data_IF_449198989376
#
_entry.id   IF_449198989376
#
_cell.length_a   1.000
_cell.length_b   1.000
_cell.length_c   1.000
_cell.angle_alpha   90.00
_cell.angle_beta   90.00
_cell.angle_gamma   90.00
#
_symmetry.space_group_name_H-M   'P 1'
#
loop_
_entity.id
_entity.type
_entity.pdbx_description
1 polymer ?
#
# COMPACT_ATOMS: atom_id res chain seq x y z
N UNK A 1 15.98 18.52 16.14
CA UNK A 1 14.80 18.49 15.43
C UNK A 1 15.78 17.67 13.83
N UNK A 2 15.32 17.21 12.94
CA UNK A 2 15.24 16.42 12.46
C UNK A 2 15.19 17.68 11.18
N UNK A 3 15.80 18.31 10.24
CA UNK A 3 15.42 19.34 9.03
C UNK A 3 14.56 18.89 8.36
N UNK A 4 12.94 19.07 8.25
CA UNK A 4 11.74 18.86 7.65
C UNK A 4 12.68 19.13 6.29
N UNK A 5 12.50 17.47 5.24
CA UNK A 5 12.66 17.83 3.62
C UNK A 5 11.71 18.91 3.55
N UNK A 6 12.29 19.59 2.26
CA UNK A 6 12.11 20.63 2.18
C UNK A 6 10.72 20.21 0.70
N UNK A 7 11.18 18.69 0.52
CA UNK A 7 10.55 18.11 -0.99
C UNK A 7 9.71 17.49 -0.35
N UNK A 8 8.69 17.51 -0.77
CA UNK A 8 7.36 16.33 -0.85
C UNK A 8 7.71 15.07 -1.47
N UNK A 9 7.23 13.75 -0.56
CA UNK A 9 7.31 12.55 -0.75
C UNK A 9 6.11 12.51 -1.61
N UNK A 10 5.14 12.54 -1.15
CA UNK A 10 3.87 12.80 -2.20
C UNK A 10 3.44 13.96 -2.31
N UNK A 11 3.15 14.10 -4.18
CA UNK A 11 2.20 15.54 -4.26
C UNK A 11 1.13 15.07 -5.59
N UNK A 12 0.06 15.41 -4.45
CA UNK A 12 -1.00 14.91 -5.84
C UNK A 12 -1.67 16.44 -6.01
N UNK A 13 -2.26 17.08 -7.74
CA UNK A 13 -2.20 18.00 -8.07
C UNK A 13 -3.59 17.82 -9.23
N UNK A 14 -4.66 18.27 -8.70
CA UNK A 14 -5.69 18.46 -9.40
C UNK A 14 -6.46 16.75 -10.22
N UNK A 15 -6.22 15.90 -9.10
CA UNK A 15 -6.38 14.35 -9.21
C UNK A 15 -7.48 14.36 -9.41
N UNK A 16 -8.64 13.85 -10.63
CA UNK A 16 -9.50 13.00 -10.75
C UNK A 16 -9.43 11.63 -11.26
N UNK A 17 -10.95 11.27 -10.67
CA UNK A 17 -11.25 9.50 -10.69
C UNK A 17 -12.33 9.84 -10.95
N UNK A 18 -12.74 9.40 -12.15
CA UNK A 18 -14.26 8.88 -12.99
C UNK A 18 -14.41 7.58 -13.45
N UNK A 19 -15.60 7.26 -12.95
CA UNK A 19 -16.17 5.87 -13.13
C UNK A 19 -16.96 5.80 -14.44
N UNK A 20 -16.48 5.36 -15.47
CA UNK A 20 -17.77 5.30 -16.46
C UNK A 20 -18.89 3.70 -16.01
N UNK A 21 -19.65 4.31 -15.86
CA UNK A 21 -20.82 3.05 -15.43
C UNK A 21 -21.36 2.57 -16.81
N UNK A 22 -22.08 3.70 -17.53
CA UNK A 22 -22.59 3.44 -19.02
C UNK A 22 -22.45 4.57 -20.18
N UNK A 23 -23.02 4.14 -21.24
CA UNK A 23 -22.98 5.61 -21.90
C UNK A 23 -23.18 6.58 -21.81
N UNK A 24 -24.37 6.94 -20.90
CA UNK A 24 -24.77 8.17 -20.50
C UNK A 24 -24.47 8.68 -18.83
N UNK A 25 -24.07 7.34 -18.37
CA UNK A 25 -23.54 7.85 -16.69
C UNK A 25 -22.10 7.74 -16.14
N UNK A 26 -21.96 8.90 -15.77
CA UNK A 26 -20.08 8.62 -14.77
C UNK A 26 -20.24 9.34 -13.43
N UNK A 27 -19.68 8.13 -12.91
CA UNK A 27 -19.54 8.56 -11.25
C UNK A 27 -18.15 9.34 -11.25
N UNK A 28 -18.13 10.48 -11.24
CA UNK A 28 -17.13 11.28 -10.48
C UNK A 28 -16.68 10.88 -8.76
N UNK A 29 -15.56 10.03 -8.70
CA UNK A 29 -15.11 9.21 -7.41
C UNK A 29 -14.39 10.62 -6.67
N UNK A 30 -13.33 11.06 -7.59
CA UNK A 30 -12.77 11.79 -7.09
C UNK A 30 -12.62 13.06 -7.89
N UNK A 31 -12.62 14.45 -7.72
CA UNK A 31 -13.08 15.53 -8.44
C UNK A 31 -12.42 17.07 -7.46
N UNK A 32 -10.91 16.90 -8.49
CA UNK A 32 -9.93 18.05 -8.26
C UNK A 32 -9.70 18.28 -6.93
N UNK A 33 -9.45 16.96 -6.45
CA UNK A 33 -8.09 16.82 -5.57
C UNK A 33 -6.94 16.84 -5.45
N UNK A 34 -6.03 18.01 -4.45
CA UNK A 34 -4.83 18.64 -4.20
C UNK A 34 -4.15 18.42 -3.31
N UNK A 35 -3.20 17.40 -2.72
CA UNK A 35 -2.31 17.94 -1.25
C UNK A 35 -0.82 17.02 -1.36
N UNK A 36 0.03 17.04 -0.31
CA UNK A 36 1.42 17.10 -0.38
C UNK A 36 1.38 16.36 0.74
N UNK A 37 2.54 15.26 1.08
CA UNK A 37 2.59 14.22 2.13
C UNK A 37 4.46 14.65 2.10
N UNK A 38 4.46 14.47 3.36
CA UNK A 38 6.08 15.17 3.92
C UNK A 38 6.92 14.21 4.50
N UNK A 39 8.24 13.84 3.83
CA UNK A 39 9.11 12.31 4.64
C UNK A 39 8.54 12.68 6.17
N UNK A 40 8.00 11.08 6.30
CA UNK A 40 7.68 10.92 7.83
C UNK A 40 6.96 11.68 8.51
N UNK A 41 5.67 12.07 8.04
CA UNK A 41 4.52 12.75 7.84
C UNK A 41 3.42 11.67 8.07
N UNK A 42 2.49 12.31 8.93
CA UNK A 42 1.13 11.38 9.11
C UNK A 42 -0.18 12.18 8.58
N UNK A 43 -0.45 11.89 7.42
CA UNK A 43 -1.90 12.75 6.54
C UNK A 43 -2.82 11.94 6.91
N UNK A 44 -3.79 12.81 7.15
CA UNK A 44 -5.29 12.48 7.70
C UNK A 44 -6.48 12.49 6.72
N UNK A 45 -6.63 11.51 5.87
CA UNK A 45 -7.74 11.85 4.82
C UNK A 45 -9.14 11.73 5.55
N UNK A 46 -9.89 12.77 5.94
CA UNK A 46 -11.09 12.48 6.98
C UNK A 46 -12.49 12.96 5.77
N UNK A 47 -13.94 12.24 5.69
CA UNK A 47 -14.71 12.32 5.06
C UNK A 47 -15.95 11.56 5.28
N UNK A 48 -16.96 11.77 5.09
CA UNK A 48 -18.13 10.79 5.13
C UNK A 48 -17.61 9.32 4.03
N UNK A 49 -18.65 8.53 4.47
CA UNK A 49 -18.72 7.22 3.80
C UNK A 49 -19.03 7.62 2.41
N UNK A 50 -18.14 6.85 1.30
CA UNK A 50 -19.03 7.06 0.02
C UNK A 50 -17.70 8.31 -0.83
N UNK A 51 -17.47 9.09 0.01
CA UNK A 51 -16.83 10.61 -0.43
C UNK A 51 -15.35 10.55 -0.92
N UNK A 52 -15.23 9.25 -1.65
CA UNK A 52 -14.09 9.17 -2.67
C UNK A 52 -12.75 8.73 -1.70
N UNK A 53 -12.43 8.38 -0.07
CA UNK A 53 -11.23 8.14 0.20
C UNK A 53 -10.91 7.27 -0.13
N UNK A 54 -11.03 5.95 0.04
CA UNK A 54 -10.72 4.77 -0.35
C UNK A 54 -9.93 5.18 -2.10
N UNK A 55 -10.56 5.66 -2.92
CA UNK A 55 -10.42 5.79 -4.28
C UNK A 55 -9.29 6.77 -4.28
N UNK A 56 -9.55 7.79 -3.96
CA UNK A 56 -7.97 8.60 -3.67
C UNK A 56 -6.75 7.34 -3.58
N UNK A 57 -6.38 7.07 -2.61
CA UNK A 57 -5.88 5.65 -2.24
C UNK A 57 -5.22 4.82 -2.95
N UNK A 58 -6.37 4.44 -3.81
CA UNK A 58 -5.93 3.12 -5.04
C UNK A 58 -5.59 4.34 -6.06
N UNK A 59 -6.21 5.24 -6.42
CA UNK A 59 -5.69 5.94 -7.34
C UNK A 59 -3.76 6.34 -7.33
N UNK A 60 -3.29 6.94 -6.30
CA UNK A 60 -2.39 6.91 -5.49
C UNK A 60 -1.06 6.00 -5.82
N UNK A 61 -1.36 4.49 -5.59
CA UNK A 61 -0.92 3.39 -5.89
C UNK A 61 -0.86 2.91 -7.12
N UNK A 62 -1.69 3.47 -7.81
CA UNK A 62 -1.84 3.55 -9.01
C UNK A 62 -2.45 1.85 -9.32
N UNK A 63 -3.53 1.45 -8.79
CA UNK A 63 -4.74 0.37 -8.74
C UNK A 63 -5.53 0.75 -9.34
N UNK A 64 -6.12 2.42 -9.58
CA UNK A 64 -6.71 3.12 -10.76
C UNK A 64 -5.78 3.97 -11.63
N UNK A 65 -5.86 3.87 -12.69
CA UNK A 65 -5.28 4.96 -13.65
C UNK A 65 -6.14 6.07 -13.44
N UNK A 66 -5.78 7.46 -13.10
CA UNK A 66 -5.96 8.51 -12.69
C UNK A 66 -6.75 9.15 -14.41
N UNK A 67 -8.08 9.28 -14.11
CA UNK A 67 -8.85 10.10 -15.25
C UNK A 67 -7.98 11.41 -15.62
N UNK A 68 -7.30 12.37 -14.95
CA UNK A 68 -7.07 13.70 -14.95
C UNK A 68 -6.26 13.83 -13.66
N UNK A 69 -5.13 14.87 -13.52
CA UNK A 69 -4.27 15.15 -12.77
C UNK A 69 -2.63 14.72 -12.34
N UNK A 70 -1.95 15.45 -11.79
CA UNK A 70 -1.06 14.97 -11.48
C UNK A 70 -0.05 14.39 -10.51
N UNK A 71 0.12 12.99 -10.17
CA UNK A 71 0.58 12.38 -9.47
C UNK A 71 2.57 12.59 -9.17
N UNK A 72 2.91 13.05 -8.14
CA UNK A 72 4.54 13.08 -7.94
C UNK A 72 4.90 12.07 -7.23
N UNK A 73 5.77 11.02 -6.69
CA UNK A 73 6.31 10.27 -6.05
C UNK A 73 7.89 10.05 -6.03
N UNK A 74 8.46 10.90 -4.69
CA UNK A 74 9.52 10.52 -4.46
C UNK A 74 10.48 11.26 -5.80
N UNK A 75 9.60 12.75 -6.39
CA UNK A 75 10.32 13.57 -7.06
C UNK A 75 9.72 13.00 -8.54
N UNK A 76 9.15 11.40 -8.85
CA UNK A 76 9.06 11.18 -10.07
C UNK A 76 7.74 11.06 -10.35
N UNK A 77 7.71 11.74 -11.49
CA UNK A 77 5.68 12.13 -11.92
C UNK A 77 5.41 10.40 -12.52
N UNK A 78 3.92 9.84 -11.82
CA UNK A 78 3.83 8.63 -11.71
C UNK A 78 1.91 8.70 -12.66
N UNK A 79 1.55 9.60 -13.01
CA UNK A 79 0.52 9.93 -13.31
C UNK A 79 0.09 8.99 -14.64
N UNK A 80 1.03 9.16 -15.91
CA UNK A 80 1.01 8.81 -16.82
C UNK A 80 0.87 7.14 -17.47
N UNK A 81 1.14 6.56 -18.16
CA UNK A 81 1.56 5.50 -18.56
C UNK A 81 2.97 4.93 -17.82
N UNK A 82 3.01 3.96 -16.82
CA UNK A 82 4.20 3.71 -16.30
C UNK A 82 4.59 2.60 -17.01
N UNK A 83 6.10 2.75 -16.79
CA UNK A 83 7.15 1.59 -17.32
C UNK A 83 6.74 0.11 -16.21
N UNK A 84 7.89 -0.59 -17.09
CA UNK A 84 7.56 -2.01 -15.87
C UNK A 84 8.39 -1.54 -14.83
N UNK A 85 9.56 -1.18 -14.95
CA UNK A 85 10.55 -0.95 -13.90
C UNK A 85 9.59 0.32 -12.67
N UNK A 86 8.88 1.25 -13.25
CA UNK A 86 9.12 2.36 -12.39
C UNK A 86 7.32 1.75 -11.76
N UNK A 87 6.68 0.44 -12.19
CA UNK A 87 5.67 -0.13 -11.62
C UNK A 87 6.17 -0.76 -10.74
N UNK A 88 7.46 -1.88 -10.80
CA UNK A 88 8.23 -2.26 -9.59
C UNK A 88 8.83 -1.41 -8.95
N UNK A 89 9.44 -0.44 -8.99
CA UNK A 89 9.59 0.64 -7.90
C UNK A 89 8.27 0.61 -7.28
N UNK A 90 7.42 1.33 -7.37
CA UNK A 90 5.91 2.13 -7.06
C UNK A 90 5.48 0.96 -6.17
N UNK A 91 5.39 -0.35 -6.61
CA UNK A 91 4.82 -2.04 -6.10
C UNK A 91 6.01 -2.14 -4.65
N UNK A 92 7.10 -1.98 -4.83
CA UNK A 92 8.10 -2.25 -3.30
C UNK A 92 8.13 -0.91 -2.58
N UNK A 93 7.70 0.55 -2.73
CA UNK A 93 8.07 1.83 -2.39
C UNK A 93 6.51 2.48 -1.80
N UNK A 94 5.79 1.94 -2.41
CA UNK A 94 4.10 2.09 -1.57
C UNK A 94 3.31 1.28 -1.53
N UNK A 95 3.03 0.70 -0.03
CA UNK A 95 1.91 -0.18 0.20
C UNK A 95 0.51 0.17 0.74
N UNK A 96 -0.03 -0.74 0.56
CA UNK A 96 -1.17 -0.08 1.10
C UNK A 96 -2.03 -1.43 2.05
N UNK A 97 -2.53 -1.01 3.36
CA UNK A 97 -3.02 -1.75 4.43
C UNK A 97 -4.33 -1.78 4.26
N UNK A 98 -5.47 -2.59 3.90
CA UNK A 98 -6.23 -2.86 3.07
C UNK A 98 -7.28 -3.51 4.56
N UNK A 99 -8.58 -2.24 4.53
CA UNK A 99 -9.61 -2.26 5.64
C UNK A 99 -10.83 -3.23 6.24
N UNK A 100 -10.43 -3.92 4.91
CA UNK A 100 -10.90 -6.18 5.51
C UNK A 100 -9.61 -6.82 5.42
N UNK A 101 -9.06 -7.38 6.79
CA UNK A 101 -7.99 -7.92 6.39
C UNK A 101 -8.60 -9.51 6.21
N UNK A 102 -9.58 -9.80 6.27
CA UNK A 102 -10.13 -11.25 5.80
C UNK A 102 -10.39 -11.54 4.39
N UNK A 103 -10.64 -10.05 3.28
CA UNK A 103 -10.59 -9.99 2.32
C UNK A 103 -9.26 -10.28 1.37
N UNK A 104 -8.51 -9.33 2.28
CA UNK A 104 -7.00 -9.32 1.84
C UNK A 104 -5.69 -10.56 2.12
N UNK A 105 -6.12 -11.44 2.65
CA UNK A 105 -5.35 -13.04 3.05
C UNK A 105 -5.92 -14.06 2.55
N UNK A 106 -4.69 -14.58 2.07
CA UNK A 106 -5.58 -15.59 0.87
C UNK A 106 -5.61 -16.79 2.39
N UNK A 107 -6.58 -17.62 2.30
CA UNK A 107 -6.65 -18.41 3.67
C UNK A 107 -6.30 -19.59 3.76
N UNK A 108 -5.42 -20.00 2.02
CA UNK A 108 -5.15 -21.26 1.97
C UNK A 108 -3.69 -21.20 2.31
N UNK A 109 -2.81 -19.99 2.26
CA UNK A 109 -1.66 -19.72 2.53
C UNK A 109 -1.20 -19.75 3.84
N UNK A 110 0.10 -19.86 4.33
CA UNK A 110 0.77 -20.19 5.59
C UNK A 110 0.95 -18.49 5.83
N UNK A 111 0.89 -17.64 6.67
CA UNK A 111 1.24 -16.55 7.26
C UNK A 111 2.89 -16.18 6.44
N UNK A 112 3.90 -17.02 6.69
CA UNK A 112 5.04 -16.19 5.95
C UNK A 112 4.95 -16.16 4.70
N UNK A 113 4.31 -17.21 3.83
CA UNK A 113 4.11 -16.96 2.42
C UNK A 113 3.47 -15.70 2.39
N UNK A 114 2.01 -14.94 2.87
CA UNK A 114 1.42 -14.22 2.89
C UNK A 114 2.30 -12.99 2.93
N UNK A 115 3.35 -13.01 4.23
CA UNK A 115 4.09 -11.85 4.59
C UNK A 115 5.51 -11.86 3.21
N UNK A 116 5.56 -12.77 3.27
CA UNK A 116 7.12 -13.12 2.18
C UNK A 116 7.10 -13.14 0.71
N UNK A 117 5.57 -12.95 0.50
CA UNK A 117 5.07 -13.24 -0.90
C UNK A 117 5.84 -11.78 -1.90
N UNK A 118 5.80 -10.81 -1.31
CA UNK A 118 6.18 -9.91 -1.83
C UNK A 118 7.60 -9.72 -1.89
N UNK A 119 8.36 -10.40 -0.97
CA UNK A 119 10.05 -10.57 -1.04
C UNK A 119 10.15 -11.30 -2.13
N UNK A 120 9.80 -12.60 -2.10
CA UNK A 120 9.52 -13.69 -3.63
C UNK A 120 9.75 -12.97 -4.68
N UNK A 121 8.39 -12.39 -5.11
CA UNK A 121 8.00 -11.53 -5.95
C UNK A 121 9.40 -10.45 -6.73
N UNK A 122 9.41 -9.61 -5.91
CA UNK A 122 10.71 -8.75 -6.27
C UNK A 122 12.16 -9.64 -5.47
N UNK A 123 12.59 -10.43 -5.43
CA UNK A 123 13.32 -11.24 -5.35
C UNK A 123 14.60 -10.25 -4.36
N UNK A 124 13.84 -9.98 -3.29
CA UNK A 124 14.63 -8.73 -2.25
C UNK A 124 15.01 -9.83 -1.35
N UNK A 125 15.14 -11.11 -1.51
CA UNK A 125 16.16 -12.40 -0.50
C UNK A 125 16.62 -13.10 -1.46
N UNK A 126 18.44 -13.49 -1.22
CA UNK A 126 18.94 -14.52 -1.92
C UNK A 126 18.74 -15.77 -1.13
N UNK A 127 18.53 -16.20 -0.44
CA UNK A 127 18.65 -17.43 0.85
C UNK A 127 16.77 -17.52 1.28
N UNK A 128 16.02 -19.02 1.38
CA UNK A 128 15.03 -18.74 2.31
C UNK A 128 15.56 -18.61 3.47
N UNK A 129 16.69 -18.90 4.14
CA UNK A 129 17.00 -18.18 5.30
C UNK A 129 16.70 -16.82 5.99
N UNK A 130 17.37 -16.03 4.83
CA UNK A 130 16.98 -14.70 4.87
C UNK A 130 15.12 -13.85 4.83
N UNK A 131 14.82 -14.74 4.16
CA UNK A 131 13.39 -14.69 3.67
C UNK A 131 12.81 -14.87 5.24
N UNK A 132 13.29 -16.30 5.90
CA UNK A 132 12.77 -16.36 6.96
C UNK A 132 12.66 -15.76 8.32
N UNK A 133 14.03 -15.04 8.09
CA UNK A 133 14.01 -14.38 9.34
C UNK A 133 13.58 -12.98 9.54
N UNK A 134 13.55 -12.49 8.05
CA UNK A 134 12.60 -11.48 7.59
C UNK A 134 11.32 -11.06 8.07
N UNK A 135 10.45 -12.42 7.86
CA UNK A 135 9.45 -12.36 8.38
C UNK A 135 9.37 -12.81 9.26
N UNK A 136 10.29 -13.17 10.30
CA UNK A 136 10.15 -13.37 12.05
C UNK A 136 10.40 -12.17 12.78
N UNK A 137 10.93 -11.41 12.52
CA UNK A 137 11.24 -9.83 12.27
C UNK A 137 9.87 -9.46 12.20
N UNK A 138 10.01 -9.43 11.09
CA UNK A 138 8.67 -8.27 10.73
C UNK A 138 7.43 -8.82 11.90
N UNK A 139 6.86 -10.00 12.42
CA UNK A 139 6.21 -10.35 12.82
C UNK A 139 6.50 -10.05 14.21
N UNK A 140 7.52 -9.94 15.10
CA UNK A 140 7.91 -9.46 16.44
C UNK A 140 7.34 -8.03 16.21
N UNK A 141 7.98 -7.25 15.21
CA UNK A 141 7.39 -5.69 15.08
C UNK A 141 6.04 -5.34 15.50
N UNK A 142 5.03 -6.50 14.76
CA UNK A 142 3.70 -6.37 14.69
C UNK A 142 3.27 -6.96 16.19
N UNK A 143 4.10 -7.24 17.31
CA UNK A 143 3.15 -8.21 17.85
C UNK A 143 3.09 -9.38 18.54
N UNK A 144 3.16 -10.37 17.01
CA UNK A 144 3.14 -11.67 16.87
C UNK A 144 4.37 -12.33 17.03
N UNK A 145 4.01 -13.71 17.88
CA UNK A 145 5.26 -14.33 17.94
C UNK A 145 5.89 -14.80 16.41
N UNK A 146 6.96 -15.01 16.48
CA UNK A 146 7.91 -16.02 15.34
C UNK A 146 6.81 -17.37 14.90
N UNK A 147 7.02 -18.16 15.84
CA UNK A 147 6.22 -20.00 15.88
C UNK A 147 4.66 -19.19 14.78
N UNK A 148 3.67 -17.68 14.68
CA UNK A 148 3.20 -17.85 14.21
C UNK A 148 3.32 -17.79 12.87
N UNK A 149 4.36 -17.50 12.07
CA UNK A 149 4.52 -17.52 10.39
C UNK A 149 4.07 -19.34 9.94
N UNK A 150 4.01 -20.32 10.70
CA UNK A 150 3.51 -21.18 10.19
C UNK A 150 2.30 -21.52 10.07
N UNK A 151 1.33 -20.92 10.90
CA UNK A 151 0.32 -21.35 11.17
C UNK A 151 -0.97 -20.38 9.35
N UNK A 152 -2.35 -20.72 9.61
CA UNK A 152 -2.66 -19.90 8.30
C UNK A 152 -3.67 -18.57 9.36
N UNK A 153 -4.35 -17.85 8.15
CA UNK A 153 -5.43 -17.04 8.80
C UNK A 153 -6.09 -17.14 9.32
N UNK A 154 -7.11 -18.29 9.52
CA UNK A 154 -7.94 -18.76 10.16
C UNK A 154 -7.82 -19.01 11.69
N UNK A 155 -6.59 -19.24 12.05
CA UNK A 155 -5.96 -19.73 13.23
C UNK A 155 -5.86 -18.61 13.92
N UNK A 156 -6.33 -17.29 13.31
CA UNK A 156 -5.77 -15.95 13.80
C UNK A 156 -7.28 -15.16 14.69
N UNK A 157 -7.04 -14.18 15.91
CA UNK A 157 -8.03 -13.39 15.67
C UNK A 157 -8.38 -12.05 14.69
N UNK A 158 -9.22 -11.53 14.58
CA UNK A 158 -9.41 -10.41 13.67
C UNK A 158 -8.34 -9.29 13.83
N UNK A 159 -8.01 -8.55 15.16
CA UNK A 159 -7.20 -8.34 15.21
C UNK A 159 -5.99 -8.71 14.73
N UNK A 160 -5.63 -10.00 15.46
CA UNK A 160 -4.17 -10.41 14.74
C UNK A 160 -4.02 -10.94 13.62
N UNK A 161 -5.07 -10.87 12.26
CA UNK A 161 -5.03 -11.06 11.36
C UNK A 161 -4.95 -9.01 10.74
N UNK A 162 -4.88 -8.43 11.09
CA UNK A 162 -5.20 -7.22 10.77
C UNK A 162 -3.74 -6.98 10.76
N UNK A 163 -3.07 -7.33 11.92
CA UNK A 163 -1.60 -7.65 12.21
C UNK A 163 -0.79 -8.39 11.46
N UNK A 164 -0.97 -9.34 10.52
CA UNK A 164 -0.25 -9.78 9.67
C UNK A 164 -0.76 -9.31 8.21
N UNK A 165 -1.78 -8.35 7.80
CA UNK A 165 -2.24 -7.25 6.80
C UNK A 165 -0.59 -6.58 7.16
N UNK A 166 -0.74 -5.89 8.05
CA UNK A 166 0.51 -4.66 8.57
C UNK A 166 1.75 -5.34 8.25
N UNK A 167 1.64 -6.65 8.77
CA UNK A 167 3.34 -7.25 8.55
C UNK A 167 3.65 -6.87 6.76
N UNK A 168 2.73 -7.66 6.11
CA UNK A 168 3.00 -7.55 4.92
C UNK A 168 3.19 -6.48 4.19
N UNK A 169 2.73 -5.28 4.83
CA UNK A 169 2.77 -3.89 3.81
C UNK A 169 4.44 -3.67 3.99
N UNK A 170 4.59 -3.32 5.34
CA UNK A 170 5.93 -3.39 5.75
C UNK A 170 6.95 -3.78 5.94
N UNK A 171 6.84 -5.38 5.41
CA UNK A 171 8.43 -5.81 5.30
C UNK A 171 9.16 -5.89 3.78
N UNK A 172 8.56 -4.98 3.02
CA UNK A 172 8.75 -3.79 2.14
C UNK A 172 9.53 -2.85 2.37
N UNK A 173 9.68 -2.50 3.61
CA UNK A 173 10.36 -1.23 3.95
C UNK A 173 9.89 -0.26 2.80
N UNK A 174 8.59 0.01 2.75
CA UNK A 174 7.79 0.89 1.91
C UNK A 174 8.09 2.67 2.31
N UNK A 175 7.83 3.43 1.69
CA UNK A 175 8.40 5.17 1.95
C UNK A 175 7.33 5.40 2.08
N UNK A 176 5.86 5.02 1.71
CA UNK A 176 4.53 5.44 2.11
C UNK A 176 3.71 4.39 2.54
N UNK A 177 3.06 4.31 3.04
CA UNK A 177 1.60 3.41 3.59
C UNK A 177 0.50 4.41 3.76
N UNK A 178 -0.40 3.26 3.15
CA UNK A 178 -2.13 4.32 2.82
C UNK A 178 -2.91 3.33 3.83
#
# INVERSE_FOLDING_TARGET
MAAQSTTPLLKVEGLKQYFRVNKNFTVKAVDDVSFEIYPGETYGLVGESGSGKSTIGRSIIRLYDPTAGKITFDGQDISGRLSHAQNNTLRTQMQMIFQDPMASLNPRKKVEDIIGEGLDIHHLCKTQAERREKVEKILAKVGLAPEHAERYPHQFSGGQRQRVGIARALIMNPKLII
#
